data_IF_156550277500
#
_entry.id   IF_156550277500
#
_cell.length_a   1.000
_cell.length_b   1.000
_cell.length_c   1.000
_cell.angle_alpha   90.00
_cell.angle_beta   90.00
_cell.angle_gamma   90.00
#
_symmetry.space_group_name_H-M   'P 1'
#
loop_
_entity.id
_entity.type
_entity.pdbx_description
1 polymer ?
#
# COMPACT_ATOMS: atom_id res chain seq x y z
N UNK A 1 -2.08 6.68 13.53
CA UNK A 1 -2.22 5.58 12.86
C UNK A 1 -3.77 4.68 13.24
N UNK A 2 -4.65 4.10 12.36
CA UNK A 2 -5.04 2.73 12.38
C UNK A 2 -5.49 1.99 11.59
N UNK A 3 -5.21 0.55 12.00
CA UNK A 3 -4.70 -0.84 11.04
C UNK A 3 -6.26 -1.19 11.65
N UNK A 4 -7.21 -1.79 11.05
CA UNK A 4 -8.74 -2.32 10.49
C UNK A 4 -8.69 -3.39 9.67
N UNK A 5 -9.77 -4.27 9.76
CA UNK A 5 -10.37 -4.61 8.64
C UNK A 5 -11.37 -4.09 8.36
N UNK A 6 -11.94 -3.74 7.46
CA UNK A 6 -12.81 -3.40 7.00
C UNK A 6 -14.13 -4.36 6.75
N UNK A 7 -14.10 -5.59 6.57
CA UNK A 7 -14.99 -6.85 6.55
C UNK A 7 -15.84 -7.30 7.59
N UNK A 8 -14.67 -7.11 8.62
CA UNK A 8 -14.75 -7.73 10.49
C UNK A 8 -16.07 -7.20 11.10
N UNK A 9 -16.68 -7.96 11.93
CA UNK A 9 -17.17 -7.03 13.22
C UNK A 9 -16.95 -5.80 13.31
N UNK A 10 -15.45 -6.11 14.30
CA UNK A 10 -15.24 -5.26 15.30
C UNK A 10 -14.69 -4.42 14.62
N UNK A 11 -13.89 -4.63 13.36
CA UNK A 11 -12.23 -4.09 12.67
C UNK A 11 -13.27 -2.99 11.83
N UNK A 12 -14.38 -3.40 11.45
CA UNK A 12 -15.20 -2.51 10.86
C UNK A 12 -16.23 -1.33 11.91
N UNK A 13 -17.02 -1.69 12.50
CA UNK A 13 -17.69 -1.16 13.02
C UNK A 13 -17.17 -0.64 14.21
N UNK A 14 -16.27 -0.95 15.25
CA UNK A 14 -15.44 -0.12 16.37
C UNK A 14 -14.55 0.67 15.51
N UNK A 15 -13.95 -0.05 14.44
CA UNK A 15 -12.41 1.13 13.84
C UNK A 15 -13.28 1.84 13.26
N UNK A 16 -14.39 2.06 12.64
CA UNK A 16 -15.13 3.06 12.21
C UNK A 16 -15.84 4.19 13.37
N UNK A 17 -16.47 3.99 14.02
CA UNK A 17 -16.38 4.44 15.42
C UNK A 17 -15.37 5.45 15.86
N UNK A 18 -14.31 4.63 16.12
CA UNK A 18 -12.78 5.52 16.79
C UNK A 18 -12.46 6.36 15.44
N UNK A 19 -12.76 5.99 14.15
CA UNK A 19 -12.08 7.10 13.11
C UNK A 19 -12.64 8.51 13.14
N UNK A 20 -14.11 8.42 13.32
CA UNK A 20 -15.30 9.46 13.51
C UNK A 20 -14.70 10.05 14.65
N UNK A 21 -14.60 9.24 15.91
CA UNK A 21 -14.49 9.88 16.91
C UNK A 21 -12.86 10.48 17.20
N UNK A 22 -12.04 10.72 16.31
CA UNK A 22 -10.48 10.81 16.25
C UNK A 22 -10.76 11.72 15.15
N UNK A 23 -11.40 11.76 14.24
CA UNK A 23 -11.77 12.94 13.41
C UNK A 23 -12.29 14.14 14.05
N UNK A 24 -13.49 14.04 14.78
CA UNK A 24 -13.81 15.13 15.83
C UNK A 24 -13.18 15.40 16.62
N UNK A 25 -12.51 14.99 17.58
CA UNK A 25 -11.43 15.02 18.53
C UNK A 25 -10.55 16.27 18.16
N UNK A 26 -9.48 15.32 16.85
CA UNK A 26 -8.36 16.29 16.57
C UNK A 26 -8.60 16.47 15.38
N UNK A 27 -9.34 17.44 14.73
CA UNK A 27 -9.87 18.07 13.37
C UNK A 27 -8.35 18.57 12.43
N UNK A 28 -7.25 18.85 13.25
CA UNK A 28 -6.33 19.11 12.80
C UNK A 28 -5.06 18.65 12.49
N UNK A 29 -5.13 16.71 12.98
CA UNK A 29 -4.30 16.02 12.81
C UNK A 29 -4.50 14.66 11.70
N UNK A 30 -3.88 14.74 11.10
CA UNK A 30 -3.61 13.39 10.03
C UNK A 30 -3.84 12.19 10.52
N UNK A 31 -4.99 11.68 9.79
CA UNK A 31 -5.85 10.41 10.20
C UNK A 31 -5.19 9.39 9.07
N UNK A 32 -4.44 8.60 8.86
CA UNK A 32 -3.40 7.49 8.17
C UNK A 32 -4.25 6.02 8.32
N UNK A 33 -4.90 5.32 7.35
CA UNK A 33 -5.63 3.91 7.53
C UNK A 33 -4.98 2.98 7.09
N UNK A 34 -4.75 1.88 7.59
CA UNK A 34 -4.33 0.71 7.09
C UNK A 34 -5.45 -0.26 7.22
N UNK A 35 -6.14 -0.40 6.06
CA UNK A 35 -7.72 -0.91 6.16
C UNK A 35 -7.64 -2.05 5.17
N UNK A 36 -7.66 -3.61 5.89
CA UNK A 36 -7.40 -4.54 5.31
C UNK A 36 -8.98 -5.26 4.13
N UNK A 37 -8.96 -5.60 3.26
CA UNK A 37 -10.24 -5.53 2.78
C UNK A 37 -10.23 -7.33 2.04
N UNK A 38 -11.70 -7.48 2.18
CA UNK A 38 -11.58 -8.88 2.54
C UNK A 38 -11.50 -9.46 0.64
N UNK A 39 -11.11 -10.86 0.71
CA UNK A 39 -11.09 -11.76 -0.58
C UNK A 39 -12.40 -11.59 -0.99
N UNK A 40 -12.16 -10.95 -2.56
CA UNK A 40 -13.54 -11.07 -3.05
C UNK A 40 -13.93 -12.34 -3.98
N UNK A 41 -12.54 -13.33 -4.19
CA UNK A 41 -12.57 -14.80 -5.00
C UNK A 41 -13.59 -15.69 -4.76
N UNK A 42 -12.92 -15.79 -3.69
CA UNK A 42 -13.37 -16.73 -2.32
C UNK A 42 -14.56 -16.23 -2.43
N UNK A 43 -15.77 -17.19 -1.52
CA UNK A 43 -16.84 -17.29 -1.09
C UNK A 43 -17.12 -16.86 0.35
N UNK A 44 -17.23 -15.62 0.85
CA UNK A 44 -16.86 -15.31 2.11
C UNK A 44 -17.23 -16.21 3.21
N UNK A 45 -16.84 -16.33 4.07
CA UNK A 45 -17.34 -17.22 5.33
C UNK A 45 -18.23 -16.37 6.35
N UNK A 46 -18.69 -14.99 6.16
CA UNK A 46 -19.66 -14.48 6.67
C UNK A 46 -20.31 -13.62 5.65
N UNK A 47 -21.44 -14.10 6.13
CA UNK A 47 -22.77 -13.90 4.60
C UNK A 47 -22.42 -12.03 4.45
N UNK A 48 -22.56 -11.13 5.84
CA UNK A 48 -22.70 -10.11 6.04
C UNK A 48 -21.27 -8.99 5.67
N UNK A 49 -20.26 -9.80 5.14
CA UNK A 49 -19.14 -8.83 4.86
C UNK A 49 -19.17 -7.73 4.11
N UNK A 50 -20.18 -7.76 2.93
CA UNK A 50 -20.36 -7.11 1.88
C UNK A 50 -21.03 -5.48 2.42
N UNK A 51 -21.84 -5.90 3.54
CA UNK A 51 -22.49 -4.66 4.18
C UNK A 51 -21.47 -3.76 5.50
N UNK A 52 -20.52 -4.37 6.01
CA UNK A 52 -19.80 -4.17 6.95
C UNK A 52 -18.33 -3.44 5.98
N UNK A 53 -18.30 -3.90 5.24
CA UNK A 53 -17.40 -3.36 4.42
C UNK A 53 -17.63 -1.96 3.46
N UNK A 54 -19.18 -1.72 2.90
CA UNK A 54 -19.65 -0.67 2.65
C UNK A 54 -20.12 0.28 3.45
N UNK A 55 -20.44 0.09 4.86
CA UNK A 55 -20.36 0.74 6.06
C UNK A 55 -19.28 1.37 6.14
N UNK A 56 -18.18 0.39 6.56
CA UNK A 56 -16.80 0.64 6.70
C UNK A 56 -16.47 1.78 5.95
N UNK A 57 -16.22 1.54 4.19
CA UNK A 57 -15.80 2.70 3.66
C UNK A 57 -16.68 3.73 3.11
N UNK A 58 -17.86 3.86 3.67
CA UNK A 58 -18.82 5.32 3.83
C UNK A 58 -17.38 6.11 4.96
N UNK A 59 -17.39 5.85 6.18
CA UNK A 59 -16.57 5.83 7.27
C UNK A 59 -15.24 6.41 6.83
N UNK A 60 -14.50 5.95 5.97
CA UNK A 60 -13.12 6.04 5.88
C UNK A 60 -13.08 7.26 4.70
N UNK A 61 -14.04 7.34 3.65
CA UNK A 61 -14.27 8.57 2.61
C UNK A 61 -14.84 10.29 3.33
N UNK A 62 -15.23 9.47 4.11
CA UNK A 62 -15.62 10.65 4.93
C UNK A 62 -14.73 11.25 6.10
N UNK A 63 -13.85 10.51 6.80
CA UNK A 63 -13.52 10.83 8.04
C UNK A 63 -11.59 10.63 8.15
N UNK A 64 -11.43 9.81 7.10
CA UNK A 64 -9.71 9.10 6.77
C UNK A 64 -9.31 10.25 5.80
N UNK A 65 -7.47 10.74 6.59
CA UNK A 65 -7.17 11.72 5.00
C UNK A 65 -6.67 10.79 4.52
N UNK A 66 -5.94 9.62 4.53
CA UNK A 66 -5.33 8.73 3.61
C UNK A 66 -5.59 7.13 4.15
N UNK A 67 -5.60 6.44 3.47
CA UNK A 67 -6.39 5.27 3.38
C UNK A 67 -5.45 4.20 2.29
N UNK A 68 -4.49 3.82 3.41
CA UNK A 68 -3.58 2.57 2.54
C UNK A 68 -4.57 0.74 2.70
N UNK A 69 -4.56 0.71 1.56
CA UNK A 69 -5.52 -0.70 0.75
C UNK A 69 -4.63 -1.49 1.05
N UNK A 70 -5.16 -2.84 1.46
CA UNK A 70 -4.33 -4.05 1.79
C UNK A 70 -5.37 -5.07 0.92
N UNK A 71 -5.43 -5.80 0.33
CA UNK A 71 -6.08 -7.03 0.26
C UNK A 71 -5.62 -8.00 0.32
N UNK A 72 -6.44 -9.28 0.87
CA UNK A 72 -6.22 -10.35 1.18
C UNK A 72 -5.99 -11.46 0.24
N UNK A 73 -7.08 -11.24 -0.72
CA UNK A 73 -6.27 -11.98 -2.10
C UNK A 73 -4.93 -11.42 -2.81
N UNK A 74 -4.73 -10.57 -2.94
CA UNK A 74 -3.32 -10.04 -2.96
C UNK A 74 -2.34 -10.58 -2.35
N UNK A 75 -2.38 -10.63 -1.19
CA UNK A 75 -1.41 -10.83 0.06
C UNK A 75 -1.27 -12.61 -0.66
N UNK A 76 -2.65 -13.24 -0.07
CA UNK A 76 -2.39 -14.62 -0.29
C UNK A 76 -1.73 -14.68 -1.54
N UNK A 77 -2.19 -14.06 -3.01
CA UNK A 77 -1.02 -14.62 -3.52
C UNK A 77 0.33 -13.95 -3.75
N UNK A 78 0.63 -13.48 -3.24
CA UNK A 78 2.08 -12.92 -3.48
C UNK A 78 2.77 -13.94 -2.27
N UNK A 79 2.26 -14.32 -1.08
CA UNK A 79 2.71 -15.33 -0.31
C UNK A 79 3.12 -16.66 -0.79
N UNK A 80 1.63 -17.24 -1.38
CA UNK A 80 1.69 -18.17 -2.62
C UNK A 80 3.27 -17.90 -3.71
N UNK A 81 3.16 -17.17 -4.68
CA UNK A 81 3.78 -16.86 -5.55
C UNK A 81 5.62 -16.83 -5.18
N UNK A 82 5.76 -15.79 -4.23
CA UNK A 82 6.92 -15.59 -4.38
C UNK A 82 7.44 -16.25 -2.78
N UNK A 83 6.80 -16.24 -1.78
CA UNK A 83 7.49 -17.40 -0.76
C UNK A 83 7.19 -18.83 -0.49
N UNK A 84 6.43 -19.06 -1.18
CA UNK A 84 5.99 -20.32 -1.22
C UNK A 84 5.22 -21.25 -0.14
N UNK A 85 4.84 -20.43 0.49
CA UNK A 85 4.44 -20.57 1.74
C UNK A 85 2.74 -20.12 1.70
N UNK A 86 1.79 -20.60 2.48
CA UNK A 86 0.36 -20.39 2.73
C UNK A 86 0.35 -20.38 4.36
N UNK A 87 -0.35 -19.31 4.73
CA UNK A 87 -0.88 -19.05 5.91
C UNK A 87 -1.31 -17.80 6.50
N UNK A 88 -2.27 -17.21 7.68
CA UNK A 88 -2.13 -16.25 8.04
C UNK A 88 -1.04 -15.16 8.53
N UNK A 89 -0.47 -16.40 9.35
CA UNK A 89 1.06 -15.59 9.34
C UNK A 89 2.17 -14.95 8.71
N UNK A 90 2.09 -15.59 7.31
CA UNK A 90 2.99 -15.08 6.19
C UNK A 90 2.21 -13.69 5.75
N UNK A 91 1.00 -13.75 5.58
CA UNK A 91 -0.10 -12.77 5.38
C UNK A 91 0.51 -11.75 6.31
N UNK A 92 0.21 -11.57 7.37
CA UNK A 92 1.07 -10.75 8.36
C UNK A 92 2.12 -10.22 8.80
N UNK A 93 3.15 -11.15 7.92
CA UNK A 93 4.28 -10.54 8.17
C UNK A 93 4.56 -9.75 7.04
N UNK A 94 3.93 -9.75 5.63
CA UNK A 94 4.14 -9.03 4.63
C UNK A 94 3.17 -7.53 4.91
N UNK A 95 2.44 -7.66 5.41
CA UNK A 95 1.32 -6.41 5.38
C UNK A 95 2.60 -5.13 6.73
N UNK A 96 3.05 -6.19 8.24
CA UNK A 96 4.20 -5.52 8.51
C UNK A 96 5.25 -5.05 8.08
N UNK A 97 5.97 -6.01 6.59
CA UNK A 97 6.83 -5.10 6.10
C UNK A 97 6.51 -4.13 5.21
N UNK A 98 5.39 -4.11 4.78
CA UNK A 98 5.41 -2.69 3.92
C UNK A 98 4.40 -1.68 4.91
N UNK A 99 4.25 -2.06 5.78
CA UNK A 99 3.58 -0.51 7.10
C UNK A 99 5.11 -0.37 7.64
N UNK A 100 6.51 -0.98 8.14
CA UNK A 100 7.18 -0.79 8.03
C UNK A 100 8.18 -0.17 6.70
N UNK A 101 8.10 -0.78 5.96
CA UNK A 101 8.70 0.10 4.57
C UNK A 101 8.11 1.73 4.20
N UNK A 102 6.68 2.12 4.32
CA UNK A 102 6.00 2.90 4.54
C UNK A 102 6.58 4.15 5.56
N UNK A 103 6.57 3.60 6.69
CA UNK A 103 7.16 4.76 7.60
C UNK A 103 8.78 4.66 7.91
N UNK A 104 9.67 3.91 7.14
CA UNK A 104 11.06 4.18 6.71
C UNK A 104 11.48 5.55 6.97
N UNK A 105 10.60 6.47 6.04
CA UNK A 105 10.96 7.78 5.81
C UNK A 105 11.20 8.77 7.31
N UNK A 106 10.06 8.54 8.22
CA UNK A 106 9.78 8.95 9.45
C UNK A 106 10.73 8.49 10.43
N UNK A 107 10.97 6.92 10.66
CA UNK A 107 12.17 6.31 11.54
C UNK A 107 13.34 6.80 11.63
N UNK A 108 13.80 6.74 10.10
CA UNK A 108 15.25 6.88 9.56
C UNK A 108 15.15 7.90 8.61
N UNK A 109 14.77 9.56 9.30
CA UNK A 109 14.80 10.30 8.75
C UNK A 109 16.18 10.82 8.41
N UNK A 110 15.84 11.25 6.84
CA UNK A 110 16.57 11.43 5.41
C UNK A 110 16.63 12.99 5.20
N UNK A 111 17.36 13.44 3.78
CA UNK A 111 17.30 14.58 3.45
C UNK A 111 15.74 15.26 2.72
N UNK A 112 14.82 14.26 2.29
CA UNK A 112 13.86 14.67 2.11
C UNK A 112 12.47 14.04 2.95
N UNK A 113 11.16 14.51 2.48
CA UNK A 113 10.51 13.52 2.81
C UNK A 113 10.18 13.18 4.80
N UNK A 114 10.35 13.89 5.87
CA UNK A 114 10.90 13.08 6.38
C UNK A 114 9.45 12.61 7.95
N UNK A 115 8.70 13.75 6.80
CA UNK A 115 7.10 13.57 7.87
C UNK A 115 6.21 13.30 7.39
N UNK A 116 4.97 12.57 7.64
CA UNK A 116 3.89 12.02 7.22
C UNK A 116 2.98 12.94 6.15
N UNK A 117 2.64 14.29 6.62
CA UNK A 117 2.21 15.53 6.16
C UNK A 117 2.69 15.59 5.07
N UNK A 118 3.65 15.97 4.60
CA UNK A 118 4.33 15.85 3.69
C UNK A 118 4.19 14.92 2.34
N UNK A 119 4.24 13.77 2.78
CA UNK A 119 3.93 12.20 1.74
C UNK A 119 2.47 12.21 1.30
N UNK A 120 1.65 12.33 2.65
CA UNK A 120 0.51 12.16 2.05
C UNK A 120 0.21 13.48 1.30
N UNK A 121 0.82 15.35 1.37
CA UNK A 121 0.64 16.17 0.59
C UNK A 121 0.89 15.85 -0.45
N UNK A 122 2.29 15.20 -1.08
CA UNK A 122 2.68 15.06 -2.67
C UNK A 122 1.76 13.76 -3.43
N UNK A 123 1.34 12.81 -2.40
CA UNK A 123 0.03 11.81 -2.94
C UNK A 123 -0.99 11.85 -3.64
N UNK A 124 -1.79 12.62 -2.28
CA UNK A 124 -3.02 13.35 -2.57
C UNK A 124 -3.39 14.45 -2.86
N UNK A 125 -3.38 14.85 -4.27
CA UNK A 125 -3.67 16.02 -4.72
C UNK A 125 -4.84 16.82 -4.36
N UNK A 126 -5.96 15.70 -4.70
CA UNK A 126 -7.28 16.09 -4.38
C UNK A 126 -8.42 15.32 -3.15
N UNK A 127 -8.64 16.04 -2.21
CA UNK A 127 -9.12 15.41 -1.03
C UNK A 127 -9.81 13.94 -0.87
N UNK A 128 -10.82 13.66 -2.18
CA UNK A 128 -11.57 12.69 -2.19
C UNK A 128 -10.78 11.58 -2.57
N UNK A 129 -9.46 11.64 -2.90
CA UNK A 129 -8.95 10.11 -4.16
C UNK A 129 -7.71 10.24 -3.09
N UNK A 130 -7.97 9.80 -2.02
CA UNK A 130 -7.27 9.32 -0.64
C UNK A 130 -7.08 7.99 -0.23
N UNK A 131 -7.59 6.88 -1.63
CA UNK A 131 -7.60 5.39 -1.44
C UNK A 131 -6.07 5.21 -1.92
N UNK A 132 -4.81 4.81 -1.20
CA UNK A 132 -3.53 4.53 -1.44
C UNK A 132 -3.63 3.03 -2.04
N UNK A 133 -2.85 2.73 -2.86
CA UNK A 133 -2.50 1.46 -3.12
C UNK A 133 -0.79 1.25 -2.80
N UNK A 134 -0.28 0.02 -2.44
CA UNK A 134 1.06 0.08 -1.93
C UNK A 134 1.25 -1.02 -2.74
N UNK A 135 2.80 -1.40 -3.22
CA UNK A 135 3.57 -2.34 -3.97
C UNK A 135 5.06 -2.61 -3.36
N UNK A 136 5.20 -3.61 -3.30
CA UNK A 136 6.61 -3.76 -2.36
C UNK A 136 7.69 -4.79 -3.33
N UNK A 137 8.74 -4.38 -3.44
CA UNK A 137 9.94 -5.67 -3.86
C UNK A 137 11.44 -4.86 -3.32
N UNK A 138 12.01 -6.07 -3.31
CA UNK A 138 11.47 -7.43 -3.19
C UNK A 138 11.12 -8.43 -2.07
N UNK A 139 10.59 -10.02 -2.37
CA UNK A 139 9.86 -10.50 -1.49
C UNK A 139 11.50 -11.06 -1.14
N UNK A 140 11.47 -11.51 0.16
CA UNK A 140 12.85 -12.36 0.13
C UNK A 140 12.07 -13.38 1.40
N UNK A 141 11.96 -14.54 1.21
CA UNK A 141 11.80 -15.57 2.06
C UNK A 141 12.54 -15.24 3.67
N UNK A 142 12.70 -16.48 4.38
CA UNK A 142 14.07 -16.36 5.31
C UNK A 142 15.18 -16.52 5.07
N UNK A 143 15.57 -17.37 4.04
CA UNK A 143 16.98 -17.55 3.19
C UNK A 143 17.31 -16.15 2.66
N UNK A 144 17.91 -15.36 3.65
CA UNK A 144 18.09 -13.68 2.92
C UNK A 144 19.50 -13.88 1.92
N UNK A 145 20.11 -14.73 2.39
CA UNK A 145 21.62 -15.07 2.03
C UNK A 145 21.94 -15.45 0.52
N UNK A 146 20.96 -16.57 0.56
CA UNK A 146 20.96 -16.68 -1.52
C UNK A 146 20.56 -15.43 -2.09
N UNK A 147 19.96 -14.42 -1.60
CA UNK A 147 19.44 -13.77 -2.78
C UNK A 147 20.38 -12.55 -3.00
N UNK A 148 21.33 -12.15 -2.01
CA UNK A 148 22.70 -11.71 -2.35
C UNK A 148 23.76 -11.47 -3.33
N UNK A 149 23.31 -12.95 -3.93
CA UNK A 149 24.65 -13.20 -4.76
C UNK A 149 24.34 -13.86 -6.06
N UNK A 150 22.94 -13.19 -6.41
CA UNK A 150 22.29 -13.59 -7.71
C UNK A 150 22.32 -12.75 -9.09
N UNK A 151 21.98 -11.42 -8.72
CA UNK A 151 21.71 -10.23 -9.72
C UNK A 151 21.87 -8.73 -9.01
N UNK A 152 22.91 -8.22 -10.12
CA UNK A 152 22.64 -6.74 -9.70
C UNK A 152 21.66 -5.94 -10.10
N UNK A 153 20.80 -5.99 -9.60
CA UNK A 153 19.77 -5.17 -10.05
C UNK A 153 19.32 -3.86 -10.26
N UNK A 154 19.12 -3.39 -11.42
CA UNK A 154 19.19 -1.67 -11.97
C UNK A 154 17.97 -1.10 -11.14
N UNK A 155 18.34 0.00 -10.86
CA UNK A 155 17.12 0.93 -10.33
C UNK A 155 15.87 0.75 -11.71
N UNK A 156 15.87 0.51 -12.81
CA UNK A 156 14.86 0.34 -13.42
C UNK A 156 14.48 -0.66 -13.52
N UNK A 157 14.75 -1.96 -13.25
CA UNK A 157 14.18 -3.26 -13.25
C UNK A 157 13.60 -3.31 -12.02
N UNK A 158 13.67 -2.48 -10.90
CA UNK A 158 12.91 -2.49 -9.22
C UNK A 158 11.42 -1.57 -10.28
N UNK A 159 11.89 -0.81 -10.65
CA UNK A 159 10.68 0.25 -10.65
C UNK A 159 10.19 -0.21 -11.94
N UNK A 160 10.30 -1.18 -12.64
CA UNK A 160 9.25 -1.91 -13.17
C UNK A 160 8.91 -3.23 -12.96
N UNK A 161 9.33 -3.65 -11.72
CA UNK A 161 8.83 -5.11 -10.89
C UNK A 161 7.93 -4.62 -9.86
N UNK A 162 7.96 -3.35 -9.26
CA UNK A 162 6.88 -2.76 -8.74
C UNK A 162 5.65 -2.17 -9.32
N UNK A 163 5.98 -2.01 -9.92
CA UNK A 163 4.73 -1.94 -11.75
C UNK A 163 3.52 -2.79 -11.95
N UNK A 164 4.24 -4.22 -11.88
CA UNK A 164 3.51 -5.62 -12.32
C UNK A 164 2.58 -5.56 -11.18
N UNK A 165 1.84 -6.57 -11.66
CA UNK A 165 0.17 -6.78 -10.92
C UNK A 165 0.90 -7.83 -9.74
N UNK A 166 1.27 -9.00 -9.73
CA UNK A 166 2.17 -9.74 -9.29
C UNK A 166 2.94 -8.57 -7.48
N UNK A 167 3.30 -7.84 -7.45
CA UNK A 167 4.01 -7.31 -6.49
C UNK A 167 3.02 -5.79 -5.86
N UNK A 168 1.94 -5.91 -6.63
CA UNK A 168 0.91 -5.00 -5.65
C UNK A 168 -0.20 -5.79 -4.87
N UNK A 169 -0.26 -5.17 -3.64
CA UNK A 169 -0.75 -5.50 -2.47
C UNK A 169 -2.71 -5.10 -2.76
N UNK A 170 -2.88 -4.73 -4.17
CA UNK A 170 -4.46 -5.07 -4.50
C UNK A 170 -4.48 -5.90 -5.39
N UNK A 171 -5.41 -6.36 -5.46
CA UNK A 171 -6.04 -6.93 -6.68
C UNK A 171 -6.61 -6.08 -8.33
N UNK A 172 -6.56 -5.10 -7.73
CA UNK A 172 -7.24 -4.22 -8.74
C UNK A 172 -7.01 -4.36 -10.59
N UNK A 173 -7.50 -4.75 -11.27
CA UNK A 173 -7.05 -4.95 -12.68
C UNK A 173 -7.38 -3.50 -13.63
N UNK A 174 -6.52 -3.15 -13.94
CA UNK A 174 -6.78 -1.69 -14.60
C UNK A 174 -7.55 -1.46 -15.53
N UNK A 175 -8.16 -0.50 -16.20
CA UNK A 175 -9.33 -1.10 -17.01
C UNK A 175 -7.93 -0.26 -18.44
N UNK A 176 -8.43 -0.04 -19.92
CA UNK A 176 -7.28 0.29 -20.62
C UNK A 176 -7.19 1.86 -20.26
N UNK A 177 -8.88 2.52 -20.05
CA UNK A 177 -8.41 3.79 -19.59
C UNK A 177 -8.28 4.71 -18.29
N UNK A 178 -7.48 3.63 -17.43
CA UNK A 178 -6.96 3.73 -16.14
C UNK A 178 -5.81 4.35 -15.94
N UNK A 179 -5.26 5.20 -15.19
CA UNK A 179 -4.48 5.93 -15.01
C UNK A 179 -3.96 6.53 -13.38
N UNK A 180 -2.95 6.51 -13.54
CA UNK A 180 -2.35 7.34 -12.08
C UNK A 180 -1.86 8.36 -11.84
N UNK A 181 -2.72 8.89 -10.20
CA UNK A 181 -2.58 10.63 -10.37
C UNK A 181 -1.02 10.98 -10.37
N UNK A 182 -0.78 10.44 -8.68
CA UNK A 182 0.45 10.23 -8.16
C UNK A 182 1.39 8.75 -7.99
N UNK A 183 2.62 9.64 -7.55
CA UNK A 183 3.54 8.22 -7.34
C UNK A 183 4.58 8.53 -6.43
N UNK A 184 4.58 8.28 -5.58
CA UNK A 184 5.98 7.93 -4.12
C UNK A 184 6.45 6.75 -4.57
N UNK A 185 7.66 6.87 -4.69
CA UNK A 185 8.86 5.62 -4.74
C UNK A 185 9.79 6.24 -3.67
N UNK A 186 10.03 5.03 -2.64
CA UNK A 186 10.95 5.22 -1.04
C UNK A 186 11.71 4.07 -1.46
N UNK A 187 12.98 4.17 -2.22
CA UNK A 187 13.83 3.64 -2.33
C UNK A 187 14.94 3.77 -1.15
N UNK A 188 15.47 2.81 -0.39
CA UNK A 188 16.70 2.71 0.36
C UNK A 188 17.73 1.71 0.04
N UNK A 189 18.68 2.64 -0.06
CA UNK A 189 20.07 1.87 -0.43
C UNK A 189 20.37 2.85 -1.34
N UNK A 190 21.75 1.92 -2.09
CA UNK A 190 22.46 3.05 -3.36
C UNK A 190 21.96 3.00 -3.86
N UNK A 191 21.35 4.29 -4.77
CA UNK A 191 20.79 4.78 -6.07
C UNK A 191 21.16 5.91 -5.94
N UNK A 192 21.70 6.03 -7.50
CA UNK A 192 22.21 7.40 -8.02
C UNK A 192 20.84 7.23 -8.60
N UNK A 193 20.48 8.88 -7.97
CA UNK A 193 19.36 10.07 -8.43
C UNK A 193 19.01 10.38 -9.99
N UNK A 194 20.23 10.12 -10.80
CA UNK A 194 20.03 10.25 -12.18
C UNK A 194 19.37 9.11 -12.77
N UNK A 195 19.77 8.03 -12.08
CA UNK A 195 19.35 6.55 -12.72
C UNK A 195 17.73 6.86 -12.37
N UNK A 196 17.28 7.30 -11.48
CA UNK A 196 15.53 7.12 -10.90
C UNK A 196 15.24 7.81 -11.58
N UNK A 197 15.82 9.49 -11.72
CA UNK A 197 15.08 10.58 -12.93
C UNK A 197 14.72 9.55 -14.31
N UNK A 198 15.85 9.14 -14.86
CA UNK A 198 15.91 8.72 -16.50
C UNK A 198 15.13 7.70 -16.69
N UNK A 199 14.89 6.68 -15.55
CA UNK A 199 13.94 5.25 -15.23
C UNK A 199 12.51 5.57 -14.67
N UNK A 200 12.26 6.58 -14.73
CA UNK A 200 10.90 7.50 -13.87
C UNK A 200 10.09 6.69 -15.46
N UNK A 201 9.20 5.84 -15.46
CA UNK A 201 8.08 5.37 -16.60
C UNK A 201 7.58 7.10 -17.60
N UNK A 202 8.14 7.35 -18.29
CA UNK A 202 7.29 8.62 -18.62
C UNK A 202 6.17 8.41 -19.12
N UNK A 203 5.31 9.25 -18.96
CA UNK A 203 3.74 8.94 -19.11
C UNK A 203 3.79 8.89 -20.44
N UNK A 204 3.08 7.69 -21.29
CA UNK A 204 2.55 7.66 -22.28
C UNK A 204 1.65 8.90 -22.42
N UNK A 205 1.28 9.28 -23.96
CA UNK A 205 0.99 10.89 -24.06
C UNK A 205 -0.42 11.12 -23.15
N UNK A 206 -1.88 10.16 -22.78
CA UNK A 206 -2.75 10.31 -22.53
C UNK A 206 -2.57 9.95 -20.18
N UNK A 207 -2.83 11.00 -19.66
CA UNK A 207 -3.40 10.83 -18.47
C UNK A 207 -3.57 9.76 -17.39
N UNK A 208 -2.15 9.98 -16.35
CA UNK A 208 -1.93 8.52 -15.62
C UNK A 208 -1.72 8.51 -13.80
N UNK A 209 -2.09 8.00 -13.14
CA UNK A 209 -2.40 8.01 -11.84
C UNK A 209 -1.46 6.81 -11.27
N UNK A 210 -0.43 6.76 -10.45
CA UNK A 210 0.28 5.58 -10.38
C UNK A 210 0.22 5.21 -8.52
N UNK A 211 0.36 4.00 -7.98
CA UNK A 211 0.54 4.17 -6.53
C UNK A 211 1.91 4.50 -5.74
N UNK A 212 1.68 4.58 -4.74
CA UNK A 212 2.45 4.30 -3.71
C UNK A 212 3.96 3.35 -3.89
N UNK A 213 4.75 3.13 -3.95
CA UNK A 213 5.91 1.85 -4.06
C UNK A 213 6.90 2.38 -3.12
N UNK A 214 6.93 1.17 -2.64
CA UNK A 214 8.22 0.71 -1.42
C UNK A 214 9.44 0.02 -1.59
N UNK A 215 10.53 0.08 -1.77
CA UNK A 215 12.23 -0.60 -1.78
C UNK A 215 12.78 -0.23 -0.35
N UNK A 216 13.31 -2.07 0.02
CA UNK A 216 14.63 -2.20 0.70
C UNK A 216 16.04 -2.17 -0.14
#
# INVERSE_FOLDING_TARGET
>A
MLLHSIAGGTGSGLGSFMLERLNDRFPKKLIQTYSVFPDTQTAPDIVVQPYNALLALRRLTENADSVVVLDNAALARIAADTLHVHGDEQTNQLISTVMSASTATLRYPGYMHNDLVGLVASLIPTPRCHFLQASYTPFTGESVDTAKTVRKTTVLDVMRRLLQPKNQMVSTKPGKNSCYISILNIIMGEADSTDVRNNFPSPPPTRHLLPFLLRN
#
